data_IF_779337189192
#
_entry.id   IF_779337189192
#
_cell.length_a   1.000
_cell.length_b   1.000
_cell.length_c   1.000
_cell.angle_alpha   90.00
_cell.angle_beta   90.00
_cell.angle_gamma   90.00
#
_symmetry.space_group_name_H-M   'P 1'
#
loop_
_entity.id
_entity.type
_entity.pdbx_description
1 polymer ?
#
# COMPACT_ATOMS: atom_id res chain seq x y z
N UNK A 1 -32.73 22.37 21.50
CA UNK A 1 -30.99 22.24 21.24
C UNK A 1 -30.43 22.97 22.27
N UNK A 2 -29.27 21.70 22.58
CA UNK A 2 -28.72 22.22 23.99
C UNK A 2 -26.85 22.60 23.55
N UNK A 3 -26.82 23.91 23.23
CA UNK A 3 -25.07 24.20 22.86
C UNK A 3 -24.22 24.44 24.15
N UNK A 4 -23.12 23.54 23.44
CA UNK A 4 -22.28 23.70 25.33
C UNK A 4 -21.27 24.51 25.18
N UNK A 5 -21.68 25.98 25.37
CA UNK A 5 -20.74 27.21 25.26
C UNK A 5 -19.40 27.04 26.11
N UNK A 6 -19.26 26.38 26.81
CA UNK A 6 -17.96 26.13 27.96
C UNK A 6 -17.04 25.36 26.61
N UNK A 7 -17.48 24.60 25.05
CA UNK A 7 -16.70 24.22 24.55
C UNK A 7 -15.71 24.98 23.76
N UNK A 8 -16.27 26.05 23.43
CA UNK A 8 -16.53 27.14 22.96
C UNK A 8 -14.43 28.32 23.02
N UNK A 9 -14.18 28.08 24.36
CA UNK A 9 -13.55 28.81 25.09
C UNK A 9 -12.11 27.53 25.23
N UNK A 10 -12.69 26.39 24.98
CA UNK A 10 -11.02 25.72 25.25
C UNK A 10 -10.63 25.89 24.07
N UNK A 11 -8.89 25.88 24.69
CA UNK A 11 -8.02 25.78 23.36
C UNK A 11 -8.06 24.15 22.59
N UNK A 12 -8.35 24.30 21.31
CA UNK A 12 -8.06 23.12 20.74
C UNK A 12 -6.16 22.82 19.99
N UNK A 13 -5.97 22.05 20.91
CA UNK A 13 -4.68 21.35 19.93
C UNK A 13 -4.81 20.58 19.04
N UNK A 14 -4.51 20.87 18.08
CA UNK A 14 -5.07 20.09 16.83
C UNK A 14 -4.10 18.89 16.99
N UNK A 15 -4.33 17.98 16.53
CA UNK A 15 -3.59 16.48 16.68
C UNK A 15 -2.72 16.27 15.46
N UNK A 16 -1.50 16.66 15.75
CA UNK A 16 -0.09 16.46 15.23
C UNK A 16 0.05 15.28 14.37
N UNK A 17 -0.97 14.27 14.22
CA UNK A 17 -0.24 12.87 13.93
C UNK A 17 -0.94 12.89 12.17
N UNK A 18 -0.49 13.77 11.09
CA UNK A 18 -0.54 13.34 10.04
C UNK A 18 -0.47 12.61 9.44
N UNK A 19 0.07 11.24 9.85
CA UNK A 19 0.32 10.19 9.31
C UNK A 19 -0.99 9.20 8.41
N UNK A 20 -0.67 8.97 7.09
CA UNK A 20 -2.29 8.78 6.44
C UNK A 20 -2.83 7.30 6.76
N UNK A 21 -3.83 7.59 6.99
CA UNK A 21 -4.41 6.47 7.26
C UNK A 21 -5.48 5.99 6.39
N UNK A 22 -6.16 4.68 6.29
CA UNK A 22 -7.05 4.08 5.46
C UNK A 22 -5.82 3.14 4.37
N UNK A 23 -6.65 3.19 3.25
CA UNK A 23 -6.71 2.59 2.38
C UNK A 23 -5.90 3.54 0.97
N UNK A 24 -4.52 3.11 0.17
CA UNK A 24 -3.93 4.22 -0.08
C UNK A 24 -4.18 2.82 -1.60
N UNK A 25 -4.82 2.83 -2.85
CA UNK A 25 -4.43 2.06 -4.20
C UNK A 25 -3.93 2.44 -4.90
N UNK A 26 -2.54 2.21 -5.95
CA UNK A 26 -2.13 2.30 -7.36
C UNK A 26 -2.39 1.26 -8.03
N UNK A 27 -3.09 2.38 -8.71
CA UNK A 27 -3.57 1.75 -10.51
C UNK A 27 -3.23 1.68 -11.62
N UNK A 28 -3.49 1.01 -12.49
CA UNK A 28 -2.84 0.85 -13.66
C UNK A 28 -2.70 -0.22 -14.01
N UNK A 29 -2.60 -0.30 -15.50
CA UNK A 29 -2.37 -1.70 -16.34
C UNK A 29 -1.10 -1.85 -16.16
N UNK A 30 -0.59 -3.60 -16.23
CA UNK A 30 0.62 -4.17 -16.56
C UNK A 30 1.28 -3.23 -16.85
N UNK A 31 2.93 -3.30 -16.37
CA UNK A 31 3.92 -2.71 -16.57
C UNK A 31 3.82 -1.10 -16.62
N UNK A 32 2.60 -0.47 -15.79
CA UNK A 32 2.49 0.89 -16.24
C UNK A 32 3.43 1.59 -14.76
N UNK A 33 4.08 0.72 -13.60
CA UNK A 33 5.07 1.04 -12.50
C UNK A 33 4.26 1.47 -11.34
N UNK A 34 2.85 0.56 -11.29
CA UNK A 34 1.73 0.48 -9.87
C UNK A 34 2.50 0.66 -8.79
N UNK A 35 3.83 -1.05 -8.51
CA UNK A 35 4.39 -1.42 -8.00
C UNK A 35 5.40 -0.77 -7.39
N UNK A 36 5.87 0.07 -8.09
CA UNK A 36 7.06 0.95 -8.20
C UNK A 36 6.72 2.22 -7.64
N UNK A 37 5.65 2.53 -8.12
CA UNK A 37 4.83 3.86 -7.48
C UNK A 37 4.20 3.58 -5.95
N UNK A 38 3.74 2.52 -5.52
CA UNK A 38 3.72 1.60 -4.31
C UNK A 38 5.03 2.10 -3.46
N UNK A 39 6.41 0.83 -3.81
CA UNK A 39 7.48 1.62 -3.18
C UNK A 39 8.14 2.65 -2.95
N UNK A 40 7.69 3.24 -3.85
CA UNK A 40 8.19 4.99 -4.01
C UNK A 40 7.57 6.29 -2.38
N UNK A 41 5.68 5.35 -2.79
CA UNK A 41 5.44 6.29 -1.60
C UNK A 41 5.98 5.38 -0.36
N UNK A 42 6.07 4.02 -0.64
CA UNK A 42 6.73 3.56 1.14
C UNK A 42 7.75 4.46 1.75
N UNK A 43 8.79 4.42 0.46
CA UNK A 43 9.67 4.97 0.73
C UNK A 43 9.64 6.87 1.51
N UNK A 44 9.37 7.44 0.30
CA UNK A 44 8.63 8.66 1.09
C UNK A 44 8.04 8.71 2.52
N UNK A 45 7.35 7.93 2.76
CA UNK A 45 6.79 7.59 4.05
C UNK A 45 7.90 7.27 5.32
N UNK A 46 8.37 6.41 5.23
CA UNK A 46 9.84 5.74 5.80
C UNK A 46 11.05 7.13 6.20
N UNK A 47 10.37 8.10 5.00
CA UNK A 47 11.84 9.70 5.16
C UNK A 47 11.01 10.49 5.94
N UNK A 48 9.67 10.45 5.93
CA UNK A 48 8.91 11.34 6.73
C UNK A 48 8.50 11.03 8.27
N UNK A 49 8.98 9.50 8.36
CA UNK A 49 8.26 9.02 9.65
C UNK A 49 9.96 7.94 9.84
N UNK A 50 10.50 8.21 10.17
CA UNK A 50 11.76 7.27 10.56
C UNK A 50 11.38 6.29 11.38
N UNK A 51 10.26 6.36 12.32
CA UNK A 51 9.71 4.96 13.00
C UNK A 51 8.87 3.95 12.89
N UNK A 52 8.51 4.41 10.98
CA UNK A 52 7.31 3.24 10.13
C UNK A 52 8.00 2.11 10.33
N UNK A 53 7.13 1.41 10.70
CA UNK A 53 7.35 -0.28 10.44
C UNK A 53 6.26 -0.74 9.05
N UNK A 54 7.36 -1.27 8.08
CA UNK A 54 6.66 -1.85 7.00
C UNK A 54 6.69 -3.52 7.19
N UNK A 55 5.76 -3.98 6.62
CA UNK A 55 5.39 -5.44 6.12
C UNK A 55 4.86 -5.50 4.95
N UNK A 56 5.46 -6.22 4.21
CA UNK A 56 5.15 -6.47 2.77
C UNK A 56 5.28 -7.90 2.39
N UNK A 57 4.21 -7.87 1.44
CA UNK A 57 3.74 -9.25 0.89
C UNK A 57 4.53 -9.76 -0.30
N UNK A 58 5.37 -8.58 -1.03
CA UNK A 58 6.46 -8.47 -1.79
C UNK A 58 7.34 -8.36 -1.61
N UNK A 59 8.78 -8.92 -1.78
CA UNK A 59 10.76 -8.81 -1.73
C UNK A 59 10.12 -7.02 -2.37
N UNK A 60 10.75 -6.37 -1.16
CA UNK A 60 11.45 -5.53 -1.41
C UNK A 60 12.85 -5.05 -0.78
N UNK A 61 13.86 -4.19 -0.60
CA UNK A 61 15.00 -4.03 0.17
C UNK A 61 14.43 -3.85 1.57
N UNK A 62 14.95 -5.02 2.53
CA UNK A 62 14.99 -5.95 3.79
C UNK A 62 15.02 -4.40 4.66
N UNK A 63 15.78 -3.64 4.61
CA UNK A 63 16.00 -2.78 5.38
C UNK A 63 15.11 -1.36 5.19
N UNK A 64 13.79 -1.78 4.47
CA UNK A 64 12.69 -0.99 4.22
C UNK A 64 11.33 -1.94 4.33
N UNK A 65 11.35 -3.04 4.21
CA UNK A 65 10.51 -3.96 4.99
C UNK A 65 10.67 -5.27 5.65
N UNK A 66 9.90 -5.57 6.55
CA UNK A 66 9.66 -7.15 6.66
C UNK A 66 9.05 -7.85 5.86
N UNK A 67 9.42 -8.77 5.35
CA UNK A 67 8.87 -9.48 4.13
C UNK A 67 8.00 -10.48 4.79
N UNK A 68 6.66 -10.76 4.63
CA UNK A 68 5.85 -11.31 5.41
C UNK A 68 4.62 -12.42 4.08
N UNK A 69 4.60 -13.61 4.46
CA UNK A 69 2.94 -14.03 3.77
C UNK A 69 1.95 -13.56 3.98
N UNK A 70 1.11 -13.83 3.26
CA UNK A 70 -0.58 -13.38 4.00
C UNK A 70 -0.87 -13.70 4.87
N UNK A 71 -1.09 -15.04 5.05
CA UNK A 71 -1.44 -15.85 6.59
C UNK A 71 -0.83 -14.77 7.56
N UNK A 72 0.84 -14.86 7.51
CA UNK A 72 1.16 -14.09 8.73
C UNK A 72 0.86 -12.47 8.67
N UNK A 73 0.39 -11.92 7.45
CA UNK A 73 0.16 -10.49 7.34
C UNK A 73 -1.47 -10.39 7.80
N UNK A 74 -1.98 -11.16 8.13
CA UNK A 74 -3.48 -10.98 8.26
C UNK A 74 -3.45 -11.28 10.01
N UNK A 75 -2.76 -12.18 10.44
CA UNK A 75 -2.09 -12.11 11.66
C UNK A 75 -1.26 -10.52 12.28
N UNK A 76 -0.48 -10.27 11.46
CA UNK A 76 -0.06 -8.62 11.97
C UNK A 76 -1.12 -7.64 12.21
N UNK A 77 -1.83 -7.43 10.99
CA UNK A 77 -2.92 -6.75 10.93
C UNK A 77 -3.82 -6.51 11.92
N UNK A 78 -4.13 -7.76 12.41
CA UNK A 78 -5.17 -7.56 13.82
C UNK A 78 -4.61 -7.45 15.05
N UNK A 79 -3.39 -7.65 15.17
CA UNK A 79 -2.41 -7.18 16.43
C UNK A 79 -2.24 -5.43 16.78
N UNK A 80 -2.25 -5.20 18.31
CA UNK A 80 -2.43 -4.03 18.36
C UNK A 80 -1.03 -3.54 18.86
N UNK A 81 -0.77 -2.79 18.08
CA UNK A 81 0.75 -2.09 18.69
C UNK A 81 0.76 -1.21 20.11
N UNK A 82 1.73 -1.99 21.06
CA UNK A 82 1.57 -1.55 21.97
C UNK A 82 2.35 -0.18 22.18
N UNK A 83 3.18 0.32 21.23
CA UNK A 83 3.82 1.30 21.09
C UNK A 83 3.46 2.39 20.89
N UNK A 84 2.81 1.92 19.73
CA UNK A 84 1.69 3.52 18.59
C UNK A 84 2.22 3.91 17.61
N UNK A 85 3.21 3.17 17.21
CA UNK A 85 4.58 3.38 15.91
C UNK A 85 3.73 3.20 15.01
N UNK A 86 3.93 4.02 13.74
CA UNK A 86 3.19 4.07 12.66
C UNK A 86 3.51 2.38 11.94
N UNK A 87 2.53 2.02 11.11
CA UNK A 87 2.75 0.94 10.55
C UNK A 87 1.87 0.77 9.27
N UNK A 88 2.64 0.46 8.04
CA UNK A 88 2.37 0.68 6.77
C UNK A 88 1.94 -0.81 6.27
N UNK A 89 1.34 -1.22 5.76
CA UNK A 89 1.15 -3.02 4.99
C UNK A 89 1.51 -2.44 3.36
N UNK A 90 2.13 -2.95 2.57
CA UNK A 90 2.64 -2.94 0.92
C UNK A 90 1.98 -4.30 0.64
N UNK A 91 0.93 -4.23 -0.01
CA UNK A 91 0.39 -5.55 -0.51
C UNK A 91 0.23 -5.35 -1.78
N UNK A 92 1.17 -6.28 -2.82
CA UNK A 92 0.90 -6.11 -4.54
C UNK A 92 -0.66 -7.05 -4.51
N UNK A 93 -1.04 -6.25 -5.76
CA UNK A 93 -1.98 -7.18 -6.21
C UNK A 93 -3.12 -7.46 -4.95
N UNK A 94 -3.68 -6.42 -4.33
CA UNK A 94 -4.42 -6.67 -3.28
C UNK A 94 -5.70 -7.36 -3.27
N UNK A 95 -5.86 -7.81 -4.30
CA UNK A 95 -7.35 -8.34 -5.02
C UNK A 95 -7.11 -10.15 -4.51
N UNK A 96 -5.82 -10.44 -4.70
CA UNK A 96 -5.30 -11.76 -4.33
C UNK A 96 -5.33 -12.32 -2.61
N UNK A 97 -5.34 -10.71 -1.71
CA UNK A 97 -5.89 -10.96 -0.46
C UNK A 97 -7.51 -11.00 -0.09
N UNK A 98 -7.83 -10.09 -0.43
CA UNK A 98 -9.30 -9.24 -0.26
C UNK A 98 -10.66 -10.28 -1.23
N UNK A 99 -9.93 -11.38 -1.76
CA UNK A 99 -10.83 -12.03 -3.34
C UNK A 99 -10.04 -13.90 -2.51
N UNK A 100 -9.44 -14.16 -1.61
CA UNK A 100 -9.26 -15.41 -1.14
C UNK A 100 -10.61 -16.04 -0.62
N UNK A 101 -10.63 -17.70 -1.30
CA UNK A 101 -11.40 -17.96 -0.48
C UNK A 101 -11.87 -18.49 1.34
N UNK A 102 -11.15 -18.18 2.30
CA UNK A 102 -11.42 -18.26 3.43
C UNK A 102 -11.78 -17.42 4.31
N UNK A 103 -12.71 -16.56 3.14
CA UNK A 103 -13.32 -15.30 2.74
C UNK A 103 -14.18 -14.77 4.65
N UNK A 104 -14.17 -15.77 5.45
CA UNK A 104 -14.77 -14.66 6.66
C UNK A 104 -13.63 -13.88 7.89
N UNK A 105 -12.54 -14.08 7.24
CA UNK A 105 -11.08 -13.19 8.28
C UNK A 105 -10.86 -12.13 7.42
N UNK A 106 -11.26 -11.76 6.07
CA UNK A 106 -10.48 -10.92 4.90
C UNK A 106 -11.11 -9.18 5.32
N UNK A 107 -12.68 -9.71 5.11
CA UNK A 107 -13.32 -8.31 5.44
C UNK A 107 -13.51 -7.13 6.47
N UNK A 108 -13.35 -8.60 7.43
CA UNK A 108 -13.47 -8.00 8.68
C UNK A 108 -12.06 -7.65 9.18
N UNK A 109 -11.41 -8.15 8.90
CA UNK A 109 -9.92 -7.68 9.25
C UNK A 109 -9.60 -6.02 8.46
N UNK A 110 -9.93 -6.22 7.14
CA UNK A 110 -9.35 -4.96 6.15
C UNK A 110 -10.60 -3.80 6.80
N UNK A 111 -11.82 -4.01 6.88
CA UNK A 111 -12.80 -2.83 7.98
C UNK A 111 -12.36 -2.44 9.21
N UNK A 112 -11.48 -3.12 9.93
CA UNK A 112 -11.12 -3.22 11.85
C UNK A 112 -10.07 -2.51 11.30
N UNK A 113 -9.53 -2.93 10.66
CA UNK A 113 -7.98 -1.73 10.40
C UNK A 113 -8.13 -0.49 9.86
N UNK A 114 -8.97 -0.51 8.68
CA UNK A 114 -9.58 0.83 7.93
C UNK A 114 -10.24 1.70 9.29
N UNK A 115 -10.77 1.27 10.08
CA UNK A 115 -12.45 0.92 11.25
C UNK A 115 -11.41 2.24 12.46
N UNK A 116 -10.21 1.31 12.59
CA UNK A 116 -9.58 1.67 13.97
C UNK A 116 -8.13 3.39 13.73
N UNK A 117 -9.17 4.63 13.51
CA UNK A 117 -8.96 5.77 13.56
C UNK A 117 -7.35 6.28 14.50
N UNK A 118 -7.37 4.98 15.15
CA UNK A 118 -6.21 5.20 16.19
C UNK A 118 -4.87 4.34 16.51
N UNK A 119 -5.16 3.73 15.30
CA UNK A 119 -3.91 2.53 15.60
C UNK A 119 -2.54 3.20 14.41
N UNK A 120 -2.64 4.67 13.86
CA UNK A 120 -1.64 4.72 12.77
C UNK A 120 -1.14 3.83 11.86
N UNK A 121 -2.16 3.02 11.22
CA UNK A 121 -1.96 1.95 10.53
C UNK A 121 -2.43 2.91 9.11
N UNK A 122 -1.67 1.84 7.98
CA UNK A 122 -2.13 2.25 6.56
C UNK A 122 -1.52 0.99 6.03
N UNK A 123 -2.65 0.84 5.00
CA UNK A 123 -2.41 -0.12 4.08
C UNK A 123 -2.13 0.39 2.37
N UNK A 124 -1.01 0.31 1.47
CA UNK A 124 -0.56 0.56 0.59
C UNK A 124 -1.01 -0.55 -0.66
N UNK A 125 -1.97 -0.71 -1.34
CA UNK A 125 -2.20 -1.76 -2.33
C UNK A 125 -1.61 -1.37 -3.76
N UNK A 126 -1.57 -2.19 -4.58
CA UNK A 126 -1.53 -1.79 -6.11
C UNK A 126 -2.92 -3.39 -6.26
N UNK A 127 -3.55 -2.77 -7.66
CA UNK A 127 -4.40 -3.14 -8.52
C UNK A 127 -4.29 -3.03 -9.64
N UNK A 128 -5.11 -3.39 -10.60
CA UNK A 128 -4.78 -3.51 -12.18
C UNK A 128 -5.90 -2.56 -12.18
N UNK A 129 -7.27 -2.91 -12.10
CA UNK A 129 -8.48 -1.94 -12.45
C UNK A 129 -8.91 -1.61 -11.36
N UNK A 130 -9.32 -0.42 -10.93
CA UNK A 130 -10.01 -0.08 -10.06
C UNK A 130 -11.77 -0.50 -9.94
N UNK A 131 -12.32 -1.29 -11.06
CA UNK A 131 -13.11 -1.35 -11.17
C UNK A 131 -13.56 -2.44 -10.68
N UNK A 132 -12.47 -3.55 -10.56
CA UNK A 132 -12.63 -4.67 -9.83
C UNK A 132 -12.71 -5.13 -8.63
N UNK A 133 -12.42 -3.45 -7.98
CA UNK A 133 -12.98 -3.72 -6.53
C UNK A 133 -14.11 -3.16 -5.78
N UNK A 134 -14.10 -4.14 -5.40
CA UNK A 134 -15.92 -4.36 -4.64
C UNK A 134 -16.27 -2.95 -3.88
N UNK A 135 -17.32 -2.14 -3.93
CA UNK A 135 -17.94 -1.28 -3.55
C UNK A 135 -17.77 -1.08 -2.12
N UNK A 136 -17.63 -1.97 -0.97
CA UNK A 136 -17.51 -2.36 0.26
C UNK A 136 -15.97 -1.56 0.47
N UNK A 137 -15.09 -1.91 -0.27
CA UNK A 137 -13.65 -2.07 0.09
C UNK A 137 -13.40 -0.07 -0.10
N UNK A 138 -14.33 0.64 -1.21
CA UNK A 138 -14.22 1.94 -1.33
C UNK A 138 -14.38 3.20 -0.41
N UNK A 139 -15.21 2.53 0.40
CA UNK A 139 -15.52 3.26 1.60
C UNK A 139 -14.70 4.06 2.97
N UNK A 140 -13.37 2.46 2.28
CA UNK A 140 -12.34 2.85 3.27
C UNK A 140 -10.51 3.72 2.60
N UNK A 141 -11.51 3.58 1.53
CA UNK A 141 -10.25 4.28 0.33
C UNK A 141 -9.73 5.57 0.61
N UNK A 142 -8.69 6.16 1.44
CA UNK A 142 -8.04 7.63 1.64
C UNK A 142 -7.94 8.23 0.36
N UNK A 143 -7.01 7.17 -0.81
CA UNK A 143 -6.51 7.63 -2.25
C UNK A 143 -7.03 6.89 -3.39
N UNK A 144 -7.47 6.99 -4.65
CA UNK A 144 -6.87 6.26 -5.58
C UNK A 144 -5.79 6.90 -6.63
N UNK A 145 -4.71 6.21 -6.86
CA UNK A 145 -3.48 7.04 -7.55
C UNK A 145 -3.90 6.27 -8.78
N UNK A 146 -3.80 6.18 -10.20
CA UNK A 146 -3.61 6.69 -11.74
C UNK A 146 -2.29 6.55 -11.74
N UNK A 147 -1.41 5.70 -12.00
CA UNK A 147 -0.32 6.00 -12.53
C UNK A 147 -0.15 5.32 -14.17
N UNK A 148 0.84 6.10 -14.69
CA UNK A 148 0.90 6.01 -15.85
C UNK A 148 2.63 6.45 -16.06
N UNK A 149 3.18 5.99 -16.94
CA UNK A 149 4.98 5.80 -17.33
C UNK A 149 4.93 5.44 -18.89
N UNK A 150 5.97 6.48 -18.47
CA UNK A 150 6.62 6.72 -20.41
C UNK A 150 7.98 7.27 -19.68
N UNK A 151 8.83 5.71 -20.74
CA UNK A 151 10.51 5.53 -20.20
C UNK A 151 10.57 6.01 -18.61
N UNK A 152 11.30 6.83 -18.32
CA UNK A 152 11.73 7.07 -16.93
C UNK A 152 10.69 8.06 -16.30
N UNK A 153 10.13 8.42 -16.66
CA UNK A 153 8.84 9.30 -16.41
C UNK A 153 7.58 8.63 -15.75
N UNK A 154 7.21 8.90 -14.11
CA UNK A 154 6.11 8.33 -13.90
C UNK A 154 4.99 9.48 -13.58
N UNK A 155 4.11 9.70 -13.99
CA UNK A 155 3.05 10.40 -13.58
C UNK A 155 1.52 9.96 -12.89
N UNK A 156 1.52 10.41 -11.34
CA UNK A 156 0.13 9.76 -10.67
C UNK A 156 -0.82 10.77 -10.64
N UNK A 157 -2.09 10.56 -10.80
CA UNK A 157 -3.03 11.06 -10.35
C UNK A 157 -3.88 10.75 -9.15
N UNK A 158 -3.67 11.71 -8.07
CA UNK A 158 -3.82 10.97 -6.58
C UNK A 158 -5.63 11.56 -6.93
N UNK A 159 -6.78 10.39 -7.12
CA UNK A 159 -7.95 11.19 -7.06
C UNK A 159 -8.40 10.88 -5.17
N UNK A 160 -9.37 11.61 -4.87
CA UNK A 160 -9.90 11.68 -3.79
C UNK A 160 -11.03 10.81 -3.87
N UNK A 161 -11.51 9.78 -3.16
CA UNK A 161 -12.29 8.62 -3.28
C UNK A 161 -13.95 9.31 -3.00
N UNK A 162 -14.54 10.11 -2.53
CA UNK A 162 -15.43 10.83 -2.25
C UNK A 162 -15.66 11.42 -3.54
N UNK A 163 -15.37 12.02 -4.19
CA UNK A 163 -15.45 12.41 -5.54
C UNK A 163 -15.59 11.26 -6.67
N UNK A 164 -15.19 10.35 -6.38
CA UNK A 164 -15.39 9.35 -7.59
C UNK A 164 -16.70 9.07 -8.21
N UNK A 165 -17.08 9.28 -9.59
CA UNK A 165 -18.19 8.97 -10.25
C UNK A 165 -17.45 8.23 -11.63
N UNK A 166 -18.46 7.23 -11.99
CA UNK A 166 -18.28 6.47 -12.79
C UNK A 166 -18.67 7.09 -14.13
N UNK A 167 -17.53 7.12 -15.13
CA UNK A 167 -17.40 7.77 -16.44
C UNK A 167 -18.02 6.92 -17.86
N UNK A 168 -19.15 6.63 -17.87
CA UNK A 168 -19.52 5.62 -19.08
C UNK A 168 -18.63 5.48 -20.24
N UNK A 169 -18.26 7.11 -20.81
CA UNK A 169 -17.47 6.96 -21.57
C UNK A 169 -16.11 6.83 -21.79
N UNK A 170 -15.65 7.14 -20.93
CA UNK A 170 -14.32 6.91 -20.60
C UNK A 170 -13.86 5.92 -19.37
N UNK A 171 -15.26 4.63 -19.71
CA UNK A 171 -15.48 3.52 -18.86
C UNK A 171 -14.58 3.51 -18.00
N UNK A 172 -14.41 4.34 -17.08
CA UNK A 172 -13.52 4.05 -15.45
C UNK A 172 -14.10 5.36 -14.49
N UNK A 173 -13.46 5.20 -13.18
CA UNK A 173 -14.03 6.58 -12.45
C UNK A 173 -12.82 7.42 -12.62
N UNK A 174 -13.95 8.61 -12.28
CA UNK A 174 -13.52 9.49 -12.60
C UNK A 174 -13.72 10.68 -11.04
N UNK A 175 -13.07 11.48 -10.45
CA UNK A 175 -12.81 12.56 -9.75
C UNK A 175 -12.14 13.90 -9.30
N UNK A 176 -12.30 14.56 -8.65
CA UNK A 176 -11.33 15.04 -8.25
C UNK A 176 -9.88 15.09 -7.93
N UNK A 177 -8.93 15.66 -8.22
CA UNK A 177 -7.29 14.96 -7.44
C UNK A 177 -5.97 16.10 -7.82
N UNK A 178 -5.29 15.51 -7.56
CA UNK A 178 -4.05 15.89 -7.67
C UNK A 178 -3.10 14.97 -8.86
N UNK A 179 -1.94 16.00 -9.25
CA UNK A 179 -1.34 15.11 -9.51
C UNK A 179 0.60 15.09 -9.77
N UNK A 180 1.00 14.13 -9.52
CA UNK A 180 2.57 14.39 -9.00
C UNK A 180 3.50 13.79 -9.78
N UNK A 181 4.65 13.83 -10.56
CA UNK A 181 5.14 13.68 -11.97
C UNK A 181 6.47 13.29 -11.09
N UNK A 182 7.12 12.48 -11.18
CA UNK A 182 8.67 11.72 -10.89
C UNK A 182 9.34 11.53 -11.41
N UNK A 183 10.65 11.00 -11.48
CA UNK A 183 11.71 10.34 -12.61
C UNK A 183 11.79 9.08 -11.53
N UNK A 184 11.80 7.98 -12.37
CA UNK A 184 12.54 6.38 -11.69
C UNK A 184 14.17 6.70 -11.94
N UNK A 185 14.69 6.65 -10.81
CA UNK A 185 15.94 6.23 -9.79
C UNK A 185 16.11 5.33 -9.80
N UNK A 186 17.59 5.15 -10.60
CA UNK A 186 18.12 3.35 -10.54
C UNK A 186 17.89 2.96 -8.76
N UNK A 187 18.34 3.78 -8.10
CA UNK A 187 17.75 3.37 -6.05
C UNK A 187 16.74 2.85 -5.99
N UNK A 188 15.36 3.65 -6.64
CA UNK A 188 14.33 2.84 -6.30
C UNK A 188 13.71 2.27 -7.39
N UNK A 189 14.70 2.10 -8.53
CA UNK A 189 14.15 1.02 -9.21
C UNK A 189 14.97 -0.55 -8.58
N UNK A 190 16.37 -0.25 -7.74
CA UNK A 190 16.97 -0.82 -7.59
C UNK A 190 16.33 -2.02 -6.17
N UNK A 191 15.74 -0.70 -5.27
CA UNK A 191 14.38 -1.27 -3.83
C UNK A 191 13.80 -2.35 -4.43
N UNK A 192 13.35 -2.12 -5.22
CA UNK A 192 12.07 -3.17 -6.22
C UNK A 192 13.10 -4.12 -6.60
N UNK A 193 14.35 -3.92 -7.73
CA UNK A 193 15.13 -4.88 -8.58
C UNK A 193 15.81 -6.31 -7.44
N UNK A 194 16.13 -5.96 -6.28
CA UNK A 194 16.46 -6.95 -5.48
C UNK A 194 16.15 -8.57 -5.52
N UNK A 195 14.63 -8.78 -6.48
CA UNK A 195 14.34 -9.55 -7.34
C UNK A 195 14.97 -10.64 -7.99
N UNK A 196 16.12 -9.95 -8.89
CA UNK A 196 16.37 -10.29 -10.14
C UNK A 196 17.72 -11.10 -9.76
N UNK A 197 18.23 -10.58 -8.55
CA UNK A 197 19.87 -11.19 -8.18
C UNK A 197 19.57 -12.29 -6.91
N UNK A 198 18.37 -12.05 -6.16
CA UNK A 198 18.04 -13.50 -5.24
C UNK A 198 17.61 -14.76 -5.59
N UNK A 199 16.79 -14.04 -6.91
CA UNK A 199 16.77 -15.65 -7.89
C UNK A 199 17.52 -16.07 -8.29
N UNK A 200 18.70 -15.22 -9.31
CA UNK A 200 19.04 -15.83 -10.05
C UNK A 200 20.53 -16.43 -9.25
N UNK A 201 20.48 -16.10 -7.64
CA UNK A 201 21.24 -16.62 -6.63
C UNK A 201 21.23 -17.77 -6.34
N UNK A 202 19.81 -18.09 -5.67
CA UNK A 202 19.58 -19.04 -5.50
C UNK A 202 19.44 -20.50 -6.71
N UNK A 203 18.96 -19.66 -7.55
CA UNK A 203 19.53 -20.97 -8.92
C UNK A 203 20.86 -21.44 -9.89
N UNK A 204 21.52 -20.42 -9.25
CA UNK A 204 23.04 -20.48 -9.14
C UNK A 204 23.39 -21.39 -7.98
N UNK A 205 23.12 -21.35 -6.77
CA UNK A 205 23.48 -22.46 -5.84
C UNK A 205 22.72 -23.27 -6.03
N UNK A 206 21.85 -23.66 -6.34
CA UNK A 206 20.61 -25.21 -6.52
C UNK A 206 21.54 -25.66 -7.50
N UNK A 207 22.57 -25.02 -8.65
CA UNK A 207 22.64 -25.83 -10.19
C UNK A 207 24.17 -26.09 -9.55
N UNK A 208 25.00 -25.88 -8.35
CA UNK A 208 26.35 -26.47 -7.51
C UNK A 208 26.33 -27.95 -6.77
N UNK A 209 24.94 -27.82 -6.07
CA UNK A 209 24.53 -29.22 -5.56
C UNK A 209 24.09 -29.76 -5.76
N UNK A 210 23.75 -30.44 -6.99
CA UNK A 210 23.79 -31.58 -8.31
C UNK A 210 25.11 -32.03 -8.68
N UNK A 211 26.31 -31.69 -8.49
CA UNK A 211 27.39 -32.46 -8.71
C UNK A 211 28.63 -32.94 -7.64
N UNK A 212 27.46 -33.97 -6.89
CA UNK A 212 28.31 -34.96 -5.87
C UNK A 212 27.52 -36.11 -5.54
N UNK A 213 27.31 -36.79 -6.95
CA UNK A 213 26.76 -38.59 -6.07
C UNK A 213 28.28 -38.98 -5.97
N UNK A 214 27.91 -39.97 -4.80
CA UNK A 214 29.27 -40.66 -4.95
C UNK A 214 28.81 -41.94 -5.39
N UNK A 215 30.07 -42.66 -5.52
CA UNK A 215 30.08 -44.26 -6.45
C UNK A 215 29.27 -45.14 -5.62
#
# INVERSE_FOLDING_TARGET
>A
MRIHLKTFIKKFTPIKDSFPKGLVLFTGEQGMGKTISAVFYIRTLKEKYPDLIVYSTIQFNADYATIVTIPELEKILLTRDKDRKPIAFLIDEIQNVLFSKSSKINQQVVMSITQQRKARKTIVGTLQEFLDLDTRYRRQLRAVVRVKRIGRVIYETWLNPETLSFDNDARRYTGKGTHEIWKLHDETAQMYDTFEIVSQSLEFDSSKLKGSAPT
#
